data_IF_919616056126
#
_entry.id   IF_919616056126
#
_cell.length_a   1.000
_cell.length_b   1.000
_cell.length_c   1.000
_cell.angle_alpha   90.00
_cell.angle_beta   90.00
_cell.angle_gamma   90.00
#
_symmetry.space_group_name_H-M   'P 1'
#
loop_
_entity.id
_entity.type
_entity.pdbx_description
1 polymer ?
#
# COMPACT_ATOMS: atom_id res chain seq x y z
N UNK A 1 -18.07 10.57 -1.23
CA UNK A 1 -16.87 10.43 -1.00
C UNK A 1 -16.48 9.12 -0.14
N UNK A 2 -15.30 9.01 -0.70
CA UNK A 2 -14.16 7.89 -0.17
C UNK A 2 -13.65 7.81 1.13
N UNK A 3 -13.44 6.81 1.55
CA UNK A 3 -12.74 6.24 2.85
C UNK A 3 -11.62 5.50 2.23
N UNK A 4 -10.85 5.54 1.67
CA UNK A 4 -9.63 4.89 1.08
C UNK A 4 -8.59 4.10 1.97
N UNK A 5 -8.72 3.06 2.41
CA UNK A 5 -7.09 2.24 2.68
C UNK A 5 -6.29 1.58 1.80
N UNK A 6 -5.23 2.49 1.57
CA UNK A 6 -4.73 2.06 0.30
C UNK A 6 -3.15 1.56 0.56
N UNK A 7 -3.47 0.62 1.55
CA UNK A 7 -2.51 -0.54 1.76
C UNK A 7 -3.40 -1.57 2.67
N UNK A 8 -3.39 -3.01 2.23
CA UNK A 8 -4.14 -4.39 2.80
C UNK A 8 -3.17 -5.39 2.60
N UNK A 9 -3.14 -6.03 2.80
CA UNK A 9 -2.79 -7.23 2.32
C UNK A 9 -3.81 -8.61 2.69
N UNK A 10 -3.85 -9.71 1.48
CA UNK A 10 -4.28 -10.61 1.69
C UNK A 10 -3.91 -11.98 2.14
N UNK A 11 -4.95 -13.23 2.38
CA UNK A 11 -3.93 -14.89 2.35
C UNK A 11 -3.25 -15.06 1.16
N UNK A 12 -3.59 -14.08 0.00
CA UNK A 12 -2.90 -14.41 -1.40
C UNK A 12 -1.33 -14.15 -1.07
N UNK A 13 -1.26 -12.76 0.00
CA UNK A 13 -0.14 -12.38 0.64
C UNK A 13 0.79 -13.81 1.23
N UNK A 14 2.16 -13.76 1.44
CA UNK A 14 3.01 -14.84 2.24
C UNK A 14 3.01 -14.36 3.00
N UNK A 15 2.58 -13.61 4.15
CA UNK A 15 2.50 -12.93 5.12
C UNK A 15 1.61 -12.52 6.09
N UNK A 16 0.23 -13.37 5.54
CA UNK A 16 -0.90 -12.67 5.63
C UNK A 16 -2.28 -13.63 5.48
N UNK A 17 -3.01 -14.34 6.58
CA UNK A 17 -4.13 -15.11 6.40
C UNK A 17 -5.28 -14.90 6.76
N UNK A 18 -5.51 -13.20 6.01
CA UNK A 18 -6.96 -12.47 6.20
C UNK A 18 -7.14 -13.06 4.92
N UNK A 19 -8.72 -13.77 4.95
CA UNK A 19 -9.70 -14.15 3.79
C UNK A 19 -10.30 -12.30 3.41
N UNK A 20 -10.65 -12.69 2.19
CA UNK A 20 -11.10 -11.83 1.68
C UNK A 20 -12.79 -10.84 2.34
N UNK A 21 -13.44 -12.21 2.85
CA UNK A 21 -14.40 -12.21 3.36
C UNK A 21 -14.46 -11.52 4.25
N UNK A 22 -13.63 -11.24 5.29
CA UNK A 22 -13.03 -10.75 6.40
C UNK A 22 -13.12 -9.31 6.21
N UNK A 23 -12.21 -9.04 5.50
CA UNK A 23 -11.70 -7.94 5.02
C UNK A 23 -13.04 -7.25 4.62
N UNK A 24 -14.06 -7.70 4.00
CA UNK A 24 -15.31 -7.11 3.02
C UNK A 24 -15.97 -6.64 4.75
N UNK A 25 -16.45 -7.58 5.07
CA UNK A 25 -16.98 -7.75 6.40
C UNK A 25 -16.84 -6.57 7.16
N UNK A 26 -14.78 -6.41 7.93
CA UNK A 26 -14.37 -5.00 8.50
C UNK A 26 -14.49 -4.24 7.79
N UNK A 27 -13.95 -3.93 6.71
CA UNK A 27 -14.32 -2.55 5.96
C UNK A 27 -16.14 -2.07 5.88
N UNK A 28 -17.15 -2.78 5.38
CA UNK A 28 -18.37 -2.92 5.79
C UNK A 28 -18.68 -1.99 8.09
N UNK A 29 -18.34 -2.58 8.21
CA UNK A 29 -18.56 -2.42 9.65
C UNK A 29 -17.91 -0.96 10.09
N UNK A 30 -16.73 -0.62 9.35
CA UNK A 30 -15.74 0.67 9.97
C UNK A 30 -15.86 2.21 9.00
N UNK A 31 -17.08 1.42 7.73
CA UNK A 31 -17.10 2.25 7.17
C UNK A 31 -16.12 2.57 5.77
N UNK A 32 -14.98 2.15 5.62
CA UNK A 32 -13.76 2.01 4.48
C UNK A 32 -14.72 1.50 3.59
N UNK A 33 -15.13 2.37 2.50
CA UNK A 33 -15.47 1.92 1.00
C UNK A 33 -14.52 1.95 0.07
N UNK A 34 -13.29 2.19 -0.20
CA UNK A 34 -12.78 2.06 -1.12
C UNK A 34 -11.21 1.41 -0.30
N UNK A 35 -10.72 0.79 -1.20
CA UNK A 35 -9.30 -0.36 -0.34
C UNK A 35 -8.20 -0.46 -1.77
N UNK A 36 -7.07 -0.22 -1.40
CA UNK A 36 -5.94 -1.06 -2.66
C UNK A 36 -5.38 -2.05 -1.50
N UNK A 37 -5.30 -3.38 -2.70
CA UNK A 37 -4.91 -5.14 -1.93
C UNK A 37 -3.53 -4.45 -2.86
N UNK A 38 -2.56 -5.00 -1.82
CA UNK A 38 -0.87 -4.62 -2.08
C UNK A 38 -0.10 -5.93 -1.98
N UNK A 39 -0.77 -7.32 -2.20
CA UNK A 39 -0.08 -8.36 -1.63
C UNK A 39 1.21 -8.40 -2.73
N UNK A 40 1.96 -9.32 -1.49
CA UNK A 40 3.14 -9.41 -1.81
C UNK A 40 3.37 -10.55 -2.84
N UNK A 41 4.01 -9.95 -3.90
CA UNK A 41 4.65 -11.23 -5.59
C UNK A 41 3.28 -11.08 -6.01
N UNK A 42 2.37 -10.80 -6.03
CA UNK A 42 0.81 -10.77 -6.48
C UNK A 42 0.02 -10.54 -6.99
N UNK A 43 -0.68 -9.48 -7.28
CA UNK A 43 -2.24 -9.36 -7.58
C UNK A 43 -3.40 -10.47 -7.56
N UNK A 44 -3.28 -11.74 -7.55
CA UNK A 44 -4.56 -12.62 -7.27
C UNK A 44 -5.21 -12.12 -6.36
N UNK A 45 -5.10 -11.32 -5.31
CA UNK A 45 -6.23 -11.39 -3.91
C UNK A 45 -6.77 -9.92 -4.25
N UNK A 46 -6.26 -9.08 -4.79
CA UNK A 46 -6.72 -8.11 -5.44
C UNK A 46 -7.80 -7.99 -6.67
N UNK A 47 -7.44 -9.00 -7.59
CA UNK A 47 -8.62 -9.34 -8.54
C UNK A 47 -9.40 -9.79 -8.10
N UNK A 48 -9.56 -11.07 -7.50
CA UNK A 48 -10.66 -11.63 -6.72
C UNK A 48 -11.48 -11.18 -5.71
N UNK A 49 -10.55 -10.09 -4.93
CA UNK A 49 -11.18 -8.63 -4.28
C UNK A 49 -12.06 -8.16 -4.63
N UNK A 50 -11.65 -7.26 -6.22
CA UNK A 50 -12.48 -6.76 -6.83
C UNK A 50 -13.38 -7.65 -7.71
N UNK A 51 -14.18 -8.53 -7.26
CA UNK A 51 -15.27 -9.28 -7.93
C UNK A 51 -16.07 -9.63 -6.93
N UNK A 52 -15.46 -9.53 -5.09
CA UNK A 52 -16.35 -9.74 -4.43
C UNK A 52 -16.99 -8.16 -4.14
N UNK A 53 -15.71 -7.47 -3.93
CA UNK A 53 -16.21 -6.31 -3.06
C UNK A 53 -17.14 -5.62 -3.34
N UNK A 54 -18.01 -4.55 -2.65
CA UNK A 54 -19.21 -3.78 -3.16
C UNK A 54 -18.69 -2.70 -3.47
N UNK A 55 -17.22 -2.08 -3.12
CA UNK A 55 -17.05 -1.12 -3.21
C UNK A 55 -15.29 -1.18 -4.05
N UNK A 56 -14.96 0.04 -5.10
CA UNK A 56 -13.83 0.06 -5.64
C UNK A 56 -13.03 -0.67 -5.00
N UNK A 57 -12.10 -1.55 -5.40
CA UNK A 57 -10.62 -1.92 -5.32
C UNK A 57 -9.79 -1.71 -6.28
N UNK A 58 -8.47 -0.92 -5.52
CA UNK A 58 -7.01 -0.88 -6.39
C UNK A 58 -6.81 -2.13 -7.03
N UNK A 59 -6.31 -2.56 -7.98
CA UNK A 59 -5.28 -3.29 -7.83
C UNK A 59 -3.38 -3.04 -7.71
N UNK A 60 -3.57 -3.61 -6.60
CA UNK A 60 -1.50 -3.03 -6.50
C UNK A 60 -1.15 -4.39 -6.11
N UNK A 61 0.44 -4.72 -6.06
CA UNK A 61 1.10 -5.65 -5.63
C UNK A 61 2.38 -4.80 -5.13
N UNK A 62 2.89 -5.45 -3.58
CA UNK A 62 3.85 -4.36 -3.12
C UNK A 62 4.82 -5.35 -3.57
N UNK A 63 5.73 -5.51 -4.47
CA UNK A 63 7.02 -5.77 -5.16
C UNK A 63 8.26 -5.34 -4.99
N UNK A 64 9.05 -6.48 -4.41
CA UNK A 64 10.42 -6.50 -3.35
C UNK A 64 11.07 -6.45 -4.63
N UNK A 65 12.42 -5.41 -4.52
CA UNK A 65 13.55 -5.00 -5.16
C UNK A 65 14.73 -5.67 -4.67
N UNK A 66 15.86 -5.54 -5.04
CA UNK A 66 17.23 -6.08 -4.23
C UNK A 66 17.15 -4.24 -2.95
N UNK A 67 16.85 -3.18 -3.44
CA UNK A 67 16.71 -2.20 -2.75
C UNK A 67 15.93 -1.72 -1.42
N UNK A 68 14.96 -2.53 -2.02
CA UNK A 68 13.49 -2.69 -1.03
C UNK A 68 11.93 -2.70 -2.06
N UNK A 69 11.21 -2.10 -1.20
CA UNK A 69 9.49 -2.29 -1.58
C UNK A 69 9.07 -1.10 -2.72
N UNK A 70 8.70 -1.51 -3.88
CA UNK A 70 8.24 -0.61 -4.60
C UNK A 70 6.52 -1.15 -5.20
N UNK A 71 5.66 -0.22 -4.95
CA UNK A 71 3.96 -0.61 -5.04
C UNK A 71 3.49 -0.40 -6.49
N UNK A 72 3.14 -1.29 -7.20
CA UNK A 72 2.35 -0.93 -8.70
C UNK A 72 0.80 -0.62 -7.87
N UNK A 73 0.34 0.21 -8.90
CA UNK A 73 -0.84 0.65 -8.42
C UNK A 73 -1.71 0.47 -10.00
N UNK A 74 -3.28 0.01 -9.82
CA UNK A 74 -3.70 0.11 -11.12
C UNK A 74 -2.91 -1.00 -12.23
N UNK A 75 -2.66 -2.14 -11.91
CA UNK A 75 -2.03 -3.25 -12.69
C UNK A 75 -2.72 -4.17 -13.38
N UNK A 76 -2.68 -5.05 -14.24
CA UNK A 76 -3.20 -5.50 -14.85
C UNK A 76 -2.52 -7.20 -14.64
N UNK A 77 -1.25 -6.93 -14.53
CA UNK A 77 -0.75 -8.06 -14.41
C UNK A 77 0.37 -8.16 -13.05
N UNK A 78 0.87 -9.66 -12.75
CA UNK A 78 1.74 -9.43 -11.37
C UNK A 78 3.17 -9.22 -11.77
N UNK A 79 4.00 -8.53 -11.28
CA UNK A 79 5.68 -8.30 -11.11
C UNK A 79 6.12 -9.16 -10.32
N UNK A 80 7.01 -9.74 -10.85
CA UNK A 80 8.19 -11.07 -10.29
C UNK A 80 8.89 -9.78 -9.54
N UNK A 81 8.72 -10.49 -8.13
CA UNK A 81 9.91 -9.88 -7.33
C UNK A 81 11.41 -10.01 -7.33
N UNK A 82 12.49 -9.78 -7.12
CA UNK A 82 13.54 -9.65 -7.22
C UNK A 82 14.29 -8.58 -8.56
N UNK A 83 13.47 -8.57 -9.32
CA UNK A 83 13.98 -7.34 -10.33
C UNK A 83 14.84 -6.42 -9.71
N UNK A 84 15.19 -5.47 -10.60
CA UNK A 84 16.18 -4.09 -10.61
C UNK A 84 15.09 -2.83 -10.06
N UNK A 85 15.18 -2.01 -9.34
CA UNK A 85 14.10 -1.00 -8.97
C UNK A 85 13.48 -0.62 -10.86
N UNK A 86 14.57 0.18 -11.66
CA UNK A 86 14.44 0.43 -13.29
C UNK A 86 13.15 -0.12 -13.83
N UNK A 87 13.72 -2.10 -13.71
CA UNK A 87 13.03 -3.15 -14.43
C UNK A 87 11.66 -3.13 -13.97
N UNK A 88 11.32 -3.22 -12.54
CA UNK A 88 10.09 -2.93 -11.74
C UNK A 88 9.19 -1.65 -12.24
N UNK A 89 10.01 -0.46 -12.14
CA UNK A 89 9.27 0.36 -12.67
C UNK A 89 8.52 0.45 -13.84
N UNK A 90 9.33 0.17 -15.25
CA UNK A 90 9.23 -0.30 -16.34
C UNK A 90 8.15 -1.17 -16.88
N UNK A 91 8.09 -1.97 -15.96
CA UNK A 91 7.11 -2.98 -16.03
C UNK A 91 5.98 -2.91 -15.55
N UNK A 92 5.87 -1.88 -14.51
CA UNK A 92 4.76 -1.35 -13.66
C UNK A 92 3.89 0.05 -15.11
N UNK A 93 5.22 0.92 -15.69
CA UNK A 93 4.40 1.78 -16.95
C UNK A 93 3.94 1.32 -17.80
N UNK A 94 5.08 0.02 -18.46
CA UNK A 94 4.04 -0.68 -19.44
C UNK A 94 2.78 -1.23 -19.41
N UNK A 95 2.20 -1.09 -18.06
CA UNK A 95 0.85 -1.64 -17.64
C UNK A 95 -0.26 -0.40 -17.88
N UNK A 96 0.72 1.47 -17.99
CA UNK A 96 0.05 2.29 -17.25
C UNK A 96 -0.50 2.19 -15.90
N UNK A 97 0.19 1.92 -15.22
CA UNK A 97 -0.14 1.30 -13.41
C UNK A 97 0.81 2.61 -13.26
N UNK A 98 0.36 2.77 -11.83
CA UNK A 98 0.88 4.20 -10.65
C UNK A 98 2.56 3.97 -9.73
N UNK A 99 3.29 4.18 -9.68
CA UNK A 99 4.52 4.18 -9.13
C UNK A 99 4.37 4.23 -7.67
N UNK A 100 3.96 3.84 -6.34
CA UNK A 100 3.86 4.39 -5.18
C UNK A 100 5.18 3.87 -4.42
N UNK A 101 5.49 4.52 -3.30
CA UNK A 101 6.69 4.10 -3.10
C UNK A 101 6.07 4.09 -1.10
N UNK A 102 5.71 2.64 -0.64
CA UNK A 102 4.96 2.15 0.62
C UNK A 102 6.28 2.73 1.63
N UNK A 103 5.97 2.64 2.53
CA UNK A 103 6.28 3.20 3.68
C UNK A 103 7.40 3.59 3.89
N UNK A 104 8.54 4.46 2.98
CA UNK A 104 9.38 5.17 2.71
C UNK A 104 10.15 5.77 3.89
N UNK A 105 11.83 5.53 4.32
CA UNK A 105 12.80 5.85 4.86
C UNK A 105 12.44 5.01 6.15
N UNK A 106 11.66 4.14 6.58
CA UNK A 106 11.77 3.29 7.51
C UNK A 106 12.40 2.35 7.98
N UNK A 107 13.69 2.63 8.42
CA UNK A 107 14.77 1.96 8.85
C UNK A 107 14.80 1.06 10.16
N UNK A 108 13.53 0.41 10.53
CA UNK A 108 13.21 -0.39 11.09
C UNK A 108 12.32 -1.66 10.65
N UNK A 109 12.13 -1.65 8.56
CA UNK A 109 11.68 -2.01 7.92
C UNK A 109 12.87 -2.74 7.26
N UNK A 110 13.59 -3.85 6.71
CA UNK A 110 14.94 -4.20 5.80
C UNK A 110 14.44 -4.25 4.81
N UNK A 111 12.54 -4.31 4.33
CA UNK A 111 12.26 -4.12 2.88
C UNK A 111 11.95 -2.66 2.44
N UNK A 112 11.93 -1.80 2.96
CA UNK A 112 11.82 -0.27 3.34
C UNK A 112 12.55 0.49 2.02
N UNK A 113 12.73 1.35 1.45
CA UNK A 113 13.76 2.39 0.70
C UNK A 113 14.65 3.05 1.15
N UNK A 114 15.70 2.97 1.21
CA UNK A 114 16.21 4.34 1.80
C UNK A 114 16.31 5.89 1.54
N UNK A 115 16.85 6.48 1.66
CA UNK A 115 16.73 7.95 1.39
C UNK A 115 17.44 8.34 -0.07
N UNK A 116 18.79 7.73 -0.23
CA UNK A 116 19.55 7.88 -1.28
C UNK A 116 18.59 7.14 -2.48
N UNK A 117 18.18 6.09 -2.25
CA UNK A 117 17.39 5.38 -3.47
C UNK A 117 16.12 5.74 -4.32
N UNK A 118 15.34 6.58 -2.63
CA UNK A 118 13.83 7.12 -2.95
C UNK A 118 14.47 8.49 -3.98
N UNK A 119 15.46 9.42 -3.27
CA UNK A 119 15.95 10.40 -4.26
C UNK A 119 16.01 10.18 -5.34
N UNK A 120 16.70 8.81 -5.86
CA UNK A 120 17.09 8.35 -7.13
C UNK A 120 16.16 8.61 -8.04
N UNK A 121 15.08 7.98 -7.89
CA UNK A 121 13.50 7.66 -8.28
C UNK A 121 12.56 9.08 -8.57
N UNK A 122 13.32 9.72 -7.46
CA UNK A 122 11.96 10.91 -7.52
C UNK A 122 10.97 11.11 -8.25
N UNK A 123 11.69 11.48 -9.59
CA UNK A 123 10.94 12.01 -10.99
C UNK A 123 10.38 11.07 -11.71
N UNK A 124 10.49 9.76 -10.94
CA UNK A 124 9.48 8.50 -11.62
C UNK A 124 8.38 8.03 -10.58
N UNK A 125 8.07 8.69 -9.38
CA UNK A 125 6.98 8.57 -8.24
C UNK A 125 6.12 9.04 -8.74
N UNK A 126 4.98 8.73 -8.89
CA UNK A 126 3.57 8.90 -8.73
C UNK A 126 3.08 9.68 -7.53
N UNK A 127 3.31 8.89 -6.53
CA UNK A 127 2.85 8.73 -5.03
C UNK A 127 3.64 8.19 -3.73
N UNK A 128 3.55 8.75 -2.71
CA UNK A 128 4.55 8.59 -1.83
C UNK A 128 3.59 8.08 -0.57
N UNK A 129 3.44 6.80 0.20
CA UNK A 129 3.16 6.64 1.29
C UNK A 129 3.74 7.56 2.22
N UNK A 130 2.79 8.68 2.67
CA UNK A 130 3.46 9.42 3.92
C UNK A 130 2.86 9.23 5.03
N UNK A 131 1.88 7.66 5.06
CA UNK A 131 1.59 7.84 6.22
C UNK A 131 1.31 5.91 6.40
N UNK A 132 1.71 5.32 6.74
CA UNK A 132 1.62 4.09 6.96
C UNK A 132 1.58 3.37 8.77
N UNK A 133 0.61 3.22 9.07
CA UNK A 133 -0.06 3.15 10.42
C UNK A 133 0.83 2.03 11.21
N UNK A 134 1.66 0.76 10.20
CA UNK A 134 2.57 0.11 10.83
C UNK A 134 4.05 0.72 11.54
N UNK A 135 4.36 2.13 10.78
CA UNK A 135 5.16 2.63 11.05
C UNK A 135 5.94 2.72 12.26
N UNK A 136 6.35 2.46 12.79
CA UNK A 136 6.33 2.59 14.40
C UNK A 136 6.74 4.43 14.87
N UNK A 137 7.79 4.66 14.29
CA UNK A 137 8.43 6.48 14.53
C UNK A 137 7.61 7.26 13.71
N UNK A 138 7.29 7.72 14.03
CA UNK A 138 6.75 9.42 13.54
C UNK A 138 7.70 10.28 12.79
N UNK A 139 9.34 10.38 13.20
CA UNK A 139 9.59 10.11 12.28
C UNK A 139 9.70 10.20 10.74
N UNK A 140 9.59 8.74 10.84
CA UNK A 140 9.60 8.55 9.01
C UNK A 140 8.77 8.62 8.12
N UNK A 141 6.97 9.06 8.95
CA UNK A 141 6.13 9.61 8.31
C UNK A 141 6.21 10.98 7.96
N UNK A 142 7.35 11.51 8.79
CA UNK A 142 7.61 13.09 8.64
C UNK A 142 8.52 13.13 7.50
N UNK A 143 9.22 12.21 7.54
CA UNK A 143 10.42 12.04 6.29
C UNK A 143 9.97 12.21 5.09
N UNK A 144 8.88 11.39 5.02
CA UNK A 144 7.86 11.02 3.98
C UNK A 144 7.23 12.07 3.29
N UNK A 145 6.48 12.59 3.77
CA UNK A 145 5.62 14.25 3.93
C UNK A 145 6.49 14.77 3.65
N UNK A 146 8.13 15.28 3.85
CA UNK A 146 8.92 16.61 3.53
C UNK A 146 9.47 15.94 2.46
N UNK A 147 9.43 14.40 2.16
CA UNK A 147 10.37 14.28 0.43
C UNK A 147 8.91 14.40 -0.25
N UNK A 148 7.63 14.40 0.16
CA UNK A 148 6.53 14.07 -0.82
C UNK A 148 6.50 15.68 -1.40
N UNK A 149 6.25 16.88 -0.31
CA UNK A 149 6.26 18.61 -0.84
C UNK A 149 7.84 18.97 -1.05
N UNK A 150 9.02 18.44 -1.06
CA UNK A 150 10.13 18.91 -1.97
C UNK A 150 9.79 18.42 -3.45
N UNK A 151 9.19 17.67 -4.05
CA UNK A 151 9.00 17.13 -5.21
C UNK A 151 7.70 17.11 -5.88
N UNK A 152 6.72 17.61 -5.22
CA UNK A 152 5.13 18.07 -5.28
C UNK A 152 4.39 16.51 -6.01
N UNK A 153 4.61 15.49 -5.11
CA UNK A 153 4.44 14.43 -5.39
C UNK A 153 3.17 14.26 -4.15
N UNK A 154 2.02 13.77 -5.00
CA UNK A 154 0.57 13.19 -3.81
C UNK A 154 1.05 12.06 -3.10
N UNK A 155 1.02 12.77 -1.60
CA UNK A 155 0.45 11.46 -0.24
C UNK A 155 -0.40 10.72 -0.54
N UNK A 156 -0.23 9.44 0.00
CA UNK A 156 -1.27 8.17 0.54
C UNK A 156 -1.12 7.94 1.93
N UNK A 157 -1.99 7.43 2.48
CA UNK A 157 -1.69 6.39 3.40
C UNK A 157 -2.69 5.05 3.42
N UNK A 158 -1.85 4.23 3.84
CA UNK A 158 -2.68 2.90 4.38
C UNK A 158 -1.91 2.22 6.25
N UNK A 159 -3.15 1.00 5.95
CA UNK A 159 -3.28 0.51 7.35
C UNK A 159 -2.10 -0.31 7.41
N UNK A 160 -1.44 -1.01 6.53
CA UNK A 160 -0.73 -1.65 5.83
C UNK A 160 -1.20 -3.22 6.79
N UNK A 161 -2.60 -3.77 6.56
CA UNK A 161 -3.22 -4.36 7.43
C UNK A 161 -2.92 -5.76 7.32
N UNK A 162 -2.84 -7.03 7.96
CA UNK A 162 -2.37 -8.12 7.85
C UNK A 162 -3.12 -8.92 8.66
N UNK A 163 -4.50 -8.23 9.76
CA UNK A 163 -5.31 -8.55 10.56
C UNK A 163 -6.49 -7.56 10.15
N UNK A 164 -7.53 -8.46 10.50
CA UNK A 164 -8.87 -6.88 10.35
C UNK A 164 -9.10 -5.97 11.06
N UNK A 165 -8.35 -6.10 12.25
CA UNK A 165 -8.37 -5.36 13.96
C UNK A 165 -7.34 -3.98 12.79
N UNK A 166 -6.73 -4.26 11.80
CA UNK A 166 -5.61 -3.08 11.80
C UNK A 166 -5.87 -2.42 10.34
N UNK A 167 -6.93 -2.73 9.76
CA UNK A 167 -7.93 -1.95 8.76
C UNK A 167 -8.77 -0.59 8.76
N UNK A 168 -8.41 0.20 8.37
CA UNK A 168 -8.56 1.46 8.32
C UNK A 168 -8.03 2.30 9.16
N UNK A 169 -6.85 1.97 10.41
CA UNK A 169 -5.82 2.57 10.95
C UNK A 169 -5.53 3.95 10.56
N UNK A 170 -5.23 3.60 9.15
CA UNK A 170 -4.94 4.94 8.27
C UNK A 170 -5.59 4.62 6.83
N UNK A 171 -6.37 5.90 6.63
CA UNK A 171 -7.27 6.61 5.26
C UNK A 171 -7.14 7.59 4.87
N UNK A 172 -7.23 7.81 3.51
CA UNK A 172 -7.22 8.88 2.83
C UNK A 172 -8.61 9.09 2.64
N UNK A 173 -9.67 10.72 2.99
CA UNK A 173 -11.12 10.76 2.76
C UNK A 173 -10.66 11.50 1.30
N UNK A 174 -11.81 11.06 0.66
CA UNK A 174 -11.46 12.12 -0.68
C UNK A 174 -12.41 11.67 -1.72
N UNK A 175 -12.17 12.22 -3.09
CA UNK A 175 -13.89 12.56 -4.04
C UNK A 175 -13.36 11.12 -4.79
N UNK A 176 -14.47 10.51 -4.96
CA UNK A 176 -14.66 9.69 -6.06
C UNK A 176 -13.78 9.44 -7.00
N UNK A 177 -13.75 8.69 -7.81
CA UNK A 177 -12.59 9.00 -9.18
C UNK A 177 -12.95 7.32 -10.12
N UNK A 178 -12.68 7.80 -11.63
CA UNK A 178 -13.32 7.12 -12.22
C UNK A 178 -11.80 6.98 -13.47
N UNK A 179 -10.74 5.86 -12.79
CA UNK A 179 -9.43 5.82 -13.30
C UNK A 179 -8.52 6.48 -12.85
N UNK A 180 -7.48 6.17 -13.06
CA UNK A 180 -6.07 6.46 -12.52
C UNK A 180 -5.56 8.12 -12.80
N UNK A 181 -6.38 8.53 -14.02
CA UNK A 181 -5.98 10.19 -13.51
C UNK A 181 -6.93 11.00 -12.10
N UNK A 182 -7.88 10.07 -12.41
CA UNK A 182 -9.18 11.35 -11.71
C UNK A 182 -8.59 10.53 -10.15
N UNK A 183 -8.28 9.69 -10.28
CA UNK A 183 -7.27 8.99 -8.61
C UNK A 183 -6.31 10.34 -8.20
N UNK A 184 -5.32 10.25 -9.19
CA UNK A 184 -4.42 11.31 -8.73
C UNK A 184 -4.83 12.28 -8.43
N UNK A 185 -5.78 13.23 -9.10
CA UNK A 185 -6.42 14.19 -8.44
C UNK A 185 -7.30 14.43 -7.00
N UNK A 186 -7.97 13.42 -7.28
CA UNK A 186 -8.83 13.18 -5.70
C UNK A 186 -7.75 12.54 -4.09
N UNK A 187 -6.73 11.86 -4.41
CA UNK A 187 -5.94 11.86 -3.86
C UNK A 187 -4.97 12.70 -3.45
N UNK A 188 -4.87 13.98 -4.48
CA UNK A 188 -3.88 15.15 -4.05
C UNK A 188 -4.50 16.46 -3.21
N UNK A 189 -6.01 16.13 -3.56
CA UNK A 189 -7.16 16.88 -3.09
C UNK A 189 -7.16 16.01 -1.57
N UNK A 190 -7.08 15.19 -1.35
CA UNK A 190 -7.30 14.24 -0.01
C UNK A 190 -7.14 14.52 1.22
N UNK A 191 -7.81 14.26 2.41
CA UNK A 191 -7.62 14.29 3.70
C UNK A 191 -7.12 12.74 4.28
N UNK A 192 -5.64 12.35 4.52
CA UNK A 192 -5.24 11.74 5.44
C UNK A 192 -5.63 11.71 6.50
N UNK A 193 -6.42 10.83 7.08
CA UNK A 193 -6.56 10.32 8.46
C UNK A 193 -6.25 9.32 8.93
N UNK A 194 -5.65 8.90 10.30
CA UNK A 194 -5.49 7.48 11.05
C UNK A 194 -4.47 7.91 12.39
N UNK A 195 -4.29 6.41 12.75
CA UNK A 195 -3.43 6.32 14.16
C UNK A 195 -2.60 5.23 13.98
N UNK A 196 -1.54 5.16 14.31
CA UNK A 196 -1.00 3.80 14.85
C UNK A 196 -1.29 2.68 15.37
N UNK A 197 -1.17 1.48 14.55
CA UNK A 197 -1.55 0.59 15.06
C UNK A 197 -0.65 0.27 16.24
N UNK A 198 -1.52 -0.64 17.34
CA UNK A 198 -0.33 -1.10 18.47
C UNK A 198 0.84 -2.07 18.17
N UNK A 199 1.91 -1.53 18.51
CA UNK A 199 2.86 -2.92 18.07
C UNK A 199 2.69 -4.11 18.99
N UNK A 200 2.03 -4.53 19.71
CA UNK A 200 1.72 -5.72 20.09
C UNK A 200 1.07 -7.15 19.01
N UNK A 201 0.18 -6.06 18.32
CA UNK A 201 -0.29 -6.54 17.34
C UNK A 201 0.69 -7.29 16.09
N UNK A 202 1.65 -6.66 15.84
CA UNK A 202 2.84 -7.37 15.10
C UNK A 202 3.34 -8.93 15.60
N UNK A 203 3.32 -9.31 16.64
CA UNK A 203 3.46 -10.50 17.43
C UNK A 203 2.72 -11.55 16.63
N UNK A 204 1.30 -10.96 16.06
CA UNK A 204 0.13 -11.83 15.38
C UNK A 204 0.32 -11.94 14.13
N UNK A 205 1.06 -11.23 13.23
CA UNK A 205 1.60 -11.83 12.09
C UNK A 205 3.03 -12.26 11.98
N UNK A 206 3.70 -12.23 13.46
CA UNK A 206 4.97 -13.49 12.84
C UNK A 206 4.17 -14.76 13.00
N UNK A 207 3.34 -14.86 13.99
CA UNK A 207 2.59 -16.03 13.72
C UNK A 207 1.94 -16.59 12.51
N UNK A 208 1.60 -16.23 11.79
CA UNK A 208 0.69 -16.30 10.60
C UNK A 208 2.08 -16.86 9.34
N UNK A 209 3.19 -15.70 9.63
CA UNK A 209 4.11 -16.17 8.54
C UNK A 209 4.95 -17.49 8.99
N UNK A 210 4.79 -17.61 10.12
CA UNK A 210 5.34 -19.36 11.05
C UNK A 210 4.70 -20.65 10.58
N UNK A 211 2.98 -20.27 10.32
CA UNK A 211 2.28 -21.58 10.01
C UNK A 211 2.35 -21.22 8.23
N UNK A 212 2.53 -20.47 7.75
CA UNK A 212 2.69 -20.67 5.88
C UNK A 212 4.20 -21.09 5.16
N UNK A 213 4.85 -21.44 6.29
CA UNK A 213 6.21 -22.38 5.95
C UNK A 213 6.04 -23.71 6.49
N UNK A 214 5.07 -24.24 7.02
CA UNK A 214 5.21 -25.73 7.30
C UNK A 214 3.65 -26.04 6.52
#
# INVERSE_FOLDING_TARGET
MLKADLHIHTEYSMDCDMSLEKIINRCAEIGINCIAIADHGTIEGAVEMRKLAPFPVIIAEEILTPYGEIMGMFLEEGIPSGLSAEETISRIRDQGGLICIPHPFDALRQSALNSGEVETMAEQIDIVEVFNARTLLLRYSTQALTFARKYGIPGSAGSDAHIPAEIGNAYVEMSEFNGKDDFIQALTAGKISGHKTNPLIHFGTAWARLKKRF
#
